data_IF_295645986564
#
_entry.id   IF_295645986564
#
_cell.length_a   1.000
_cell.length_b   1.000
_cell.length_c   1.000
_cell.angle_alpha   90.00
_cell.angle_beta   90.00
_cell.angle_gamma   90.00
#
_symmetry.space_group_name_H-M   'P 1'
#
loop_
_entity.id
_entity.type
_entity.pdbx_description
1 polymer ?
#
# COMPACT_ATOMS: atom_id res chain seq x y z
N UNK A 1 66.51 12.09 -25.51
CA UNK A 1 65.31 11.28 -25.70
C UNK A 1 65.15 10.96 -24.28
N UNK A 2 63.75 11.58 -23.47
CA UNK A 2 63.48 11.02 -22.12
C UNK A 2 61.76 10.79 -22.11
N UNK A 3 61.78 10.03 -21.42
CA UNK A 3 60.53 9.71 -21.66
C UNK A 3 60.20 10.20 -20.05
N UNK A 4 58.42 10.98 -20.57
CA UNK A 4 57.57 11.51 -19.27
C UNK A 4 56.84 9.91 -18.82
N UNK A 5 57.09 9.47 -17.72
CA UNK A 5 56.10 8.60 -16.88
C UNK A 5 54.99 9.85 -16.81
N UNK A 6 53.39 9.18 -17.22
CA UNK A 6 52.53 9.97 -17.26
C UNK A 6 51.84 9.06 -16.28
N UNK A 7 51.98 9.68 -14.99
CA UNK A 7 50.84 9.24 -14.18
C UNK A 7 49.49 8.70 -14.35
N UNK A 8 48.56 7.96 -14.07
CA UNK A 8 48.05 7.43 -14.40
C UNK A 8 46.46 7.71 -13.30
N UNK A 9 45.78 9.23 -13.38
CA UNK A 9 44.57 9.34 -12.61
C UNK A 9 43.72 8.28 -12.14
N UNK A 10 43.87 7.79 -10.56
CA UNK A 10 42.95 7.01 -10.41
C UNK A 10 41.53 7.52 -10.35
N UNK A 11 40.99 7.03 -11.22
CA UNK A 11 39.65 7.22 -11.26
C UNK A 11 39.04 6.66 -9.70
N UNK A 12 38.48 7.88 -8.91
CA UNK A 12 38.01 7.56 -8.19
C UNK A 12 36.61 7.24 -8.11
N UNK A 13 36.52 5.82 -8.06
CA UNK A 13 35.45 5.02 -7.40
C UNK A 13 34.33 6.02 -6.66
N UNK A 14 33.21 6.97 -6.91
CA UNK A 14 32.59 7.25 -6.20
C UNK A 14 31.63 6.24 -4.90
N UNK A 15 32.13 6.97 -3.59
CA UNK A 15 31.65 6.06 -2.52
C UNK A 15 30.37 5.58 -2.77
N UNK A 16 30.14 4.33 -2.28
CA UNK A 16 28.47 4.38 -2.20
C UNK A 16 27.97 5.84 -1.07
N UNK A 17 26.62 6.24 -1.45
CA UNK A 17 26.16 6.88 -0.62
C UNK A 17 26.06 6.78 0.53
N UNK A 18 25.92 7.30 2.06
CA UNK A 18 25.74 7.27 3.42
C UNK A 18 23.92 7.36 3.39
N UNK A 19 23.39 5.93 4.00
CA UNK A 19 21.90 6.16 4.36
C UNK A 19 21.53 6.78 5.86
N UNK A 20 21.07 7.78 6.20
CA UNK A 20 20.92 8.67 6.84
C UNK A 20 18.94 8.10 7.37
N UNK A 21 19.16 8.23 8.49
CA UNK A 21 18.30 7.96 9.41
C UNK A 21 17.62 9.01 10.38
N UNK A 22 16.42 9.53 10.82
CA UNK A 22 16.16 10.23 11.32
C UNK A 22 15.69 9.57 12.81
N UNK A 23 16.17 9.74 13.70
CA UNK A 23 15.95 9.54 15.39
C UNK A 23 14.79 10.39 15.68
N UNK A 24 13.14 9.69 15.97
CA UNK A 24 12.39 10.05 16.88
C UNK A 24 12.64 10.86 18.08
N UNK A 25 11.48 11.45 18.43
CA UNK A 25 11.21 12.15 19.87
C UNK A 25 11.13 10.10 21.22
N UNK A 26 10.66 9.53 20.73
CA UNK A 26 10.43 8.48 20.81
C UNK A 26 11.52 7.20 20.57
N UNK A 27 12.80 7.68 20.08
CA UNK A 27 13.48 6.83 19.54
C UNK A 27 13.73 6.12 18.23
N UNK A 28 11.99 6.00 17.50
CA UNK A 28 11.97 5.35 16.02
C UNK A 28 12.88 6.01 15.07
N UNK A 29 13.39 5.09 14.65
CA UNK A 29 13.92 5.11 13.07
C UNK A 29 12.63 5.23 12.02
N UNK A 30 13.44 6.58 11.37
CA UNK A 30 13.09 7.00 10.04
C UNK A 30 13.73 7.21 8.63
N UNK A 31 13.95 6.63 7.51
CA UNK A 31 14.77 6.49 6.64
C UNK A 31 14.68 8.33 5.78
N UNK A 32 15.60 8.88 5.94
CA UNK A 32 15.55 10.53 6.40
C UNK A 32 14.97 11.33 4.86
N UNK A 33 15.31 10.30 3.63
CA UNK A 33 15.40 10.77 2.24
C UNK A 33 14.16 9.89 1.73
N UNK A 34 13.36 9.24 2.51
CA UNK A 34 12.20 8.19 2.50
C UNK A 34 10.62 9.35 1.95
N UNK A 35 10.52 9.10 0.25
CA UNK A 35 9.35 9.34 -0.24
C UNK A 35 8.39 8.74 0.31
N UNK A 36 7.03 8.69 1.40
CA UNK A 36 6.24 8.08 1.83
C UNK A 36 5.40 8.49 0.80
N UNK A 37 4.67 7.01 0.64
CA UNK A 37 3.30 6.70 -0.30
C UNK A 37 2.48 7.78 0.49
N UNK A 38 1.65 8.84 -0.34
CA UNK A 38 0.40 9.44 0.26
C UNK A 38 -0.71 8.18 0.11
N UNK A 39 -0.77 7.94 -1.37
CA UNK A 39 -2.19 7.25 -2.31
C UNK A 39 -2.15 5.52 -2.29
N UNK A 40 -2.99 5.14 -2.16
CA UNK A 40 -3.07 3.47 -2.22
C UNK A 40 -2.79 3.00 -3.46
N UNK A 41 -2.62 4.27 -4.46
CA UNK A 41 -1.94 3.79 -5.66
C UNK A 41 -0.47 3.77 -5.70
N UNK A 42 0.57 3.88 -4.81
CA UNK A 42 1.22 3.82 -4.54
C UNK A 42 1.60 2.66 -3.32
N UNK A 43 0.89 2.97 -2.64
CA UNK A 43 1.09 1.58 -1.37
C UNK A 43 0.75 0.01 -2.29
N UNK A 44 -0.38 0.07 -3.26
CA UNK A 44 -0.72 -0.77 -3.87
C UNK A 44 0.04 -0.75 -5.70
N UNK A 45 0.98 -0.36 -5.79
CA UNK A 45 1.68 -0.26 -7.31
C UNK A 45 1.66 -1.42 -7.88
N UNK A 46 2.03 -3.06 -7.28
CA UNK A 46 1.83 -3.90 -7.89
C UNK A 46 0.15 -4.15 -8.50
N UNK A 47 -0.91 -3.95 -8.07
CA UNK A 47 -2.08 -4.16 -8.71
C UNK A 47 -2.94 -2.79 -9.06
N UNK A 48 -1.97 -1.80 -8.71
CA UNK A 48 -2.32 -0.54 -9.52
C UNK A 48 -2.36 -0.09 -10.91
N UNK A 49 -1.48 -1.02 -11.25
CA UNK A 49 -0.75 -0.80 -12.89
C UNK A 49 -1.32 -1.77 -14.23
N UNK A 50 -2.41 -2.49 -13.55
CA UNK A 50 -2.72 -3.56 -14.21
C UNK A 50 -4.55 -3.59 -14.41
N UNK A 51 -4.96 -3.58 -12.97
CA UNK A 51 -6.61 -3.60 -12.90
C UNK A 51 -7.35 -3.26 -13.46
N UNK A 52 -7.08 -2.18 -14.38
CA UNK A 52 -8.15 -1.41 -15.35
C UNK A 52 -8.43 -1.75 -16.86
N UNK A 53 -7.35 -2.99 -17.69
CA UNK A 53 -7.71 -3.41 -18.35
C UNK A 53 -8.83 -4.35 -18.93
N UNK A 54 -9.71 -4.61 -17.57
CA UNK A 54 -10.52 -5.59 -18.14
C UNK A 54 -11.54 -6.18 -16.70
N UNK A 55 -12.63 -6.36 -16.79
CA UNK A 55 -12.98 -7.17 -15.49
C UNK A 55 -12.77 -8.56 -15.11
N UNK A 56 -11.77 -8.90 -15.79
CA UNK A 56 -10.67 -10.06 -15.19
C UNK A 56 -9.86 -9.74 -14.55
N UNK A 57 -9.08 -8.87 -15.11
CA UNK A 57 -7.85 -7.98 -14.63
C UNK A 57 -8.34 -7.31 -12.88
N UNK A 58 -9.30 -7.03 -13.03
CA UNK A 58 -9.90 -5.96 -12.02
C UNK A 58 -10.63 -7.14 -10.68
N UNK A 59 -11.08 -8.48 -11.04
CA UNK A 59 -11.38 -9.45 -10.41
C UNK A 59 -9.79 -10.47 -9.93
N UNK A 60 -9.21 -10.34 -10.49
CA UNK A 60 -7.96 -10.90 -10.69
C UNK A 60 -7.24 -9.96 -8.95
N UNK A 61 -7.05 -9.03 -9.68
CA UNK A 61 -6.07 -7.73 -8.30
C UNK A 61 -6.92 -7.24 -7.20
N UNK A 62 -8.21 -8.40 -7.42
CA UNK A 62 -8.86 -8.39 -6.03
C UNK A 62 -8.49 -9.69 -5.46
N UNK A 63 -8.27 -10.47 -5.78
CA UNK A 63 -7.18 -11.73 -5.04
C UNK A 63 -6.30 -11.22 -4.57
N UNK A 64 -5.63 -10.28 -5.36
CA UNK A 64 -3.84 -10.05 -4.48
C UNK A 64 -4.05 -8.87 -3.48
N UNK A 65 -5.54 -8.47 -3.86
CA UNK A 65 -5.20 -6.92 -2.90
C UNK A 65 -6.28 -6.86 -2.02
N UNK A 66 -6.76 -7.58 -0.63
CA UNK A 66 -7.74 -7.14 0.16
C UNK A 66 -7.97 -6.03 0.21
N UNK A 67 -8.06 -5.12 0.46
CA UNK A 67 -8.43 -3.92 0.41
C UNK A 67 -9.33 -3.31 -0.79
N UNK A 68 -8.66 -3.29 -1.74
CA UNK A 68 -9.46 -3.43 -3.51
C UNK A 68 -10.64 -4.24 -3.14
N UNK A 69 -10.27 -5.41 -2.82
CA UNK A 69 -11.54 -6.61 -3.03
C UNK A 69 -13.15 -5.77 -1.92
N UNK A 70 -12.70 -5.13 -0.73
CA UNK A 70 -13.39 -4.27 0.28
C UNK A 70 -13.97 -3.50 -0.89
N UNK A 71 -13.40 -2.10 -1.85
CA UNK A 71 -13.85 -0.97 -2.03
C UNK A 71 -14.56 -1.96 -3.39
N UNK A 72 -14.50 -2.78 -4.03
CA UNK A 72 -15.39 -3.28 -5.43
C UNK A 72 -16.54 -4.18 -4.41
N UNK A 73 -16.61 -4.88 -3.14
CA UNK A 73 -17.52 -5.22 -2.63
C UNK A 73 -18.48 -3.96 -2.12
N UNK A 74 -18.35 -2.71 -1.45
CA UNK A 74 -18.82 -1.41 -1.53
C UNK A 74 -19.63 -0.89 -2.69
N UNK A 75 -18.62 -1.15 -3.76
CA UNK A 75 -19.52 -0.75 -5.08
C UNK A 75 -20.67 -1.43 -5.78
N UNK A 76 -20.50 -2.81 -5.83
CA UNK A 76 -21.53 -3.89 -5.12
C UNK A 76 -22.63 -4.03 -4.66
N UNK A 77 -22.08 -2.97 -3.55
CA UNK A 77 -23.42 -3.07 -2.17
C UNK A 77 -24.68 -1.98 -3.03
N UNK A 78 -23.68 -0.92 -3.24
CA UNK A 78 -24.34 0.47 -3.69
C UNK A 78 -25.61 0.30 -4.93
N UNK A 79 -24.39 -0.39 -6.04
CA UNK A 79 -25.30 -0.75 -7.28
C UNK A 79 -26.75 -1.87 -6.75
N UNK A 80 -26.75 -2.30 -5.82
CA UNK A 80 -27.46 -3.53 -5.44
C UNK A 80 -28.38 -2.86 -4.64
N UNK A 81 -28.24 -1.66 -3.58
CA UNK A 81 -29.25 -0.65 -3.18
C UNK A 81 -30.03 0.41 -4.05
N UNK A 82 -29.26 1.01 -4.98
CA UNK A 82 -29.85 1.59 -6.00
C UNK A 82 -31.34 0.69 -7.06
N UNK A 83 -30.99 -0.41 -7.01
CA UNK A 83 -31.92 -1.42 -7.59
C UNK A 83 -32.92 -1.61 -6.27
N UNK A 84 -32.68 -1.77 -5.53
CA UNK A 84 -33.66 -1.87 -3.99
C UNK A 84 -34.53 -0.57 -4.15
N UNK A 85 -33.92 0.76 -4.31
CA UNK A 85 -34.32 1.79 -4.32
C UNK A 85 -35.57 2.35 -5.62
N UNK A 86 -34.65 1.80 -6.90
CA UNK A 86 -35.62 1.42 -7.82
C UNK A 86 -36.79 1.23 -8.26
N UNK A 87 -36.64 -0.05 -7.33
CA UNK A 87 -38.33 -1.13 -7.21
C UNK A 87 -38.87 -0.09 -6.16
N UNK A 88 -38.70 0.28 -5.39
CA UNK A 88 -39.27 1.10 -3.93
C UNK A 88 -40.11 2.19 -4.83
N UNK A 89 -38.96 3.12 -5.57
CA UNK A 89 -39.37 4.07 -6.58
C UNK A 89 -40.49 3.99 -7.40
N UNK A 90 -40.72 3.00 -7.95
CA UNK A 90 -41.42 2.27 -9.65
C UNK A 90 -42.63 1.80 -8.89
N UNK A 91 -42.89 0.92 -7.46
CA UNK A 91 -43.81 0.94 -6.65
C UNK A 91 -44.75 1.83 -6.41
N UNK A 92 -44.26 3.22 -6.61
CA UNK A 92 -45.39 4.29 -5.94
C UNK A 92 -46.07 4.02 -6.95
N UNK A 93 -46.01 3.92 -8.51
CA UNK A 93 -47.26 3.62 -9.43
C UNK A 93 -46.89 2.44 -9.99
N UNK A 94 -47.12 1.27 -8.95
CA UNK A 94 -47.18 -0.28 -9.90
C UNK A 94 -47.87 -1.03 -10.98
N UNK A 95 -49.08 -0.13 -11.60
CA UNK A 95 -50.19 0.29 -12.11
C UNK A 95 -48.91 0.30 -13.85
N UNK A 96 -48.42 1.29 -13.81
CA UNK A 96 -48.00 2.15 -15.05
C UNK A 96 -46.47 1.05 -14.74
N UNK A 97 -45.75 0.94 -14.04
CA UNK A 97 -44.24 0.41 -13.62
C UNK A 97 -44.67 -1.06 -13.85
N UNK A 98 -45.11 -1.80 -13.89
CA UNK A 98 -45.51 -3.52 -13.62
C UNK A 98 -44.27 -4.49 -14.36
N UNK A 99 -43.70 -4.29 -15.52
CA UNK A 99 -43.19 -4.42 -16.80
C UNK A 99 -41.76 -3.77 -15.47
N UNK A 100 -41.41 -2.47 -15.28
CA UNK A 100 -40.06 -2.35 -15.34
C UNK A 100 -39.61 -3.16 -13.61
N UNK A 101 -40.99 -3.35 -13.04
CA UNK A 101 -40.52 -3.80 -10.93
C UNK A 101 -39.88 -4.95 -11.73
N UNK A 102 -41.09 -6.22 -12.36
CA UNK A 102 -40.90 -7.40 -13.05
C UNK A 102 -39.32 -7.72 -13.19
N UNK A 103 -38.75 -6.95 -14.10
CA UNK A 103 -37.52 -6.86 -14.82
C UNK A 103 -36.94 -6.71 -13.50
N UNK A 104 -36.26 -5.59 -12.72
CA UNK A 104 -35.92 -5.36 -11.25
C UNK A 104 -35.79 -6.43 -10.26
N UNK A 105 -36.39 -6.73 -10.17
CA UNK A 105 -36.70 -7.63 -9.33
C UNK A 105 -36.32 -9.32 -9.86
N UNK A 106 -36.51 -9.47 -11.47
CA UNK A 106 -35.39 -10.98 -11.74
C UNK A 106 -34.25 -10.54 -12.05
N UNK A 107 -33.59 -9.14 -12.31
CA UNK A 107 -32.49 -9.00 -11.80
C UNK A 107 -31.78 -9.06 -10.12
N UNK A 108 -32.45 -8.23 -9.18
CA UNK A 108 -31.94 -8.46 -8.22
C UNK A 108 -31.56 -9.77 -7.64
N UNK A 109 -32.73 -10.62 -8.05
CA UNK A 109 -32.48 -12.19 -7.47
C UNK A 109 -31.42 -13.11 -7.91
N UNK A 110 -30.63 -12.32 -8.90
CA UNK A 110 -28.70 -12.15 -9.53
C UNK A 110 -28.02 -12.07 -8.63
N UNK A 111 -28.49 -11.21 -7.82
CA UNK A 111 -27.36 -10.45 -7.02
C UNK A 111 -27.29 -11.15 -5.68
N UNK A 112 -26.42 -11.81 -5.06
CA UNK A 112 -26.41 -12.01 -3.71
C UNK A 112 -26.05 -10.82 -2.73
N UNK A 113 -27.15 -11.01 -1.53
CA UNK A 113 -27.15 -9.59 -0.70
C UNK A 113 -25.48 -9.72 0.09
N UNK A 114 -25.24 -10.38 0.47
CA UNK A 114 -23.65 -10.71 0.57
C UNK A 114 -22.76 -10.48 -0.40
N UNK A 115 -21.70 -9.18 -0.23
CA UNK A 115 -20.85 -8.88 -1.19
C UNK A 115 -19.46 -9.60 -1.48
N UNK A 116 -19.35 -10.61 -0.70
CA UNK A 116 -18.33 -11.13 -0.87
C UNK A 116 -18.62 -12.81 -1.36
N UNK A 117 -20.10 -13.07 -1.69
CA UNK A 117 -20.50 -14.02 -3.03
C UNK A 117 -21.02 -13.31 -3.91
N UNK A 118 -20.84 -12.74 -4.20
CA UNK A 118 -22.17 -11.79 -5.49
C UNK A 118 -21.19 -10.68 -6.65
N UNK A 119 -20.02 -10.06 -5.91
CA UNK A 119 -19.42 -9.07 -6.35
C UNK A 119 -18.63 -9.71 -7.68
N UNK A 120 -17.70 -10.16 -7.29
CA UNK A 120 -16.89 -11.25 -8.28
C UNK A 120 -17.72 -11.82 -9.69
N UNK A 121 -18.95 -12.51 -9.33
CA UNK A 121 -19.79 -12.75 -10.71
C UNK A 121 -20.85 -11.75 -11.00
N UNK A 122 -20.79 -10.63 -10.31
CA UNK A 122 -21.65 -9.51 -10.77
C UNK A 122 -20.72 -8.96 -11.94
N UNK A 123 -18.72 -8.20 -11.35
CA UNK A 123 -18.18 -7.68 -12.35
C UNK A 123 -17.65 -8.27 -13.37
N UNK A 124 -17.46 -9.69 -13.27
CA UNK A 124 -17.31 -10.36 -14.68
C UNK A 124 -18.18 -10.85 -15.49
N UNK A 125 -19.74 -10.34 -15.09
CA UNK A 125 -20.74 -10.16 -16.19
C UNK A 125 -20.97 -8.75 -16.42
N UNK A 126 -20.18 -7.45 -16.44
CA UNK A 126 -20.32 -6.21 -16.60
C UNK A 126 -19.85 -6.30 -18.27
N UNK A 127 -20.52 -5.55 -19.15
CA UNK A 127 -19.53 -5.29 -20.28
C UNK A 127 -18.71 -4.59 -20.21
N UNK A 128 -17.74 -4.41 -21.17
CA UNK A 128 -16.88 -3.27 -21.12
C UNK A 128 -17.02 -2.19 -21.16
N UNK A 129 -18.01 -1.65 -21.79
CA UNK A 129 -18.81 -0.35 -21.89
C UNK A 129 -18.95 0.07 -20.50
N UNK A 130 -19.67 -1.15 -19.55
CA UNK A 130 -20.66 -0.76 -18.29
C UNK A 130 -19.15 -1.12 -17.29
N UNK A 131 -18.26 -1.75 -17.16
CA UNK A 131 -16.71 -1.57 -16.65
C UNK A 131 -16.60 -0.36 -16.61
N UNK A 132 -16.15 0.24 -17.73
CA UNK A 132 -15.87 1.58 -17.44
C UNK A 132 -16.23 2.62 -17.52
N UNK A 133 -17.87 2.17 -17.75
CA UNK A 133 -18.28 3.56 -17.28
C UNK A 133 -18.95 3.74 -15.37
N UNK A 134 -18.98 2.49 -15.04
CA UNK A 134 -19.49 2.60 -13.60
C UNK A 134 -18.61 1.85 -12.49
N UNK A 135 -17.03 1.27 -13.03
CA UNK A 135 -16.35 0.31 -11.71
C UNK A 135 -15.38 1.04 -12.14
N UNK A 136 -14.85 1.91 -12.99
CA UNK A 136 -13.50 2.54 -13.17
C UNK A 136 -13.59 4.06 -12.78
N UNK A 137 -13.93 4.49 -12.45
CA UNK A 137 -14.20 5.74 -11.99
C UNK A 137 -13.91 5.25 -10.82
N UNK A 138 -14.89 5.10 -9.94
CA UNK A 138 -14.62 4.99 -8.61
C UNK A 138 -13.68 3.95 -8.22
N UNK A 139 -12.50 2.50 -8.47
CA UNK A 139 -11.75 2.35 -8.03
C UNK A 139 -10.58 3.20 -8.46
N UNK A 140 -10.70 4.47 -9.83
CA UNK A 140 -9.61 5.32 -10.04
C UNK A 140 -9.66 5.97 -8.30
N UNK A 141 -10.94 6.44 -8.08
CA UNK A 141 -11.16 7.79 -6.85
C UNK A 141 -10.65 6.83 -5.50
N UNK A 142 -10.81 5.89 -5.54
CA UNK A 142 -10.61 4.99 -4.48
C UNK A 142 -8.90 4.73 -4.43
N UNK A 143 -7.90 4.80 -5.69
CA UNK A 143 -6.43 4.34 -5.34
C UNK A 143 -6.15 5.60 -5.08
N UNK A 144 -6.91 7.41 -5.49
CA UNK A 144 -6.29 8.25 -5.78
C UNK A 144 -6.03 8.79 -3.96
N UNK A 145 -7.10 8.34 -2.98
CA UNK A 145 -6.88 8.62 -2.06
C UNK A 145 -6.35 7.74 -1.08
N UNK A 146 -5.22 8.35 0.46
CA UNK A 146 -4.47 7.50 1.08
C UNK A 146 -5.42 6.57 1.79
N UNK A 147 -4.93 5.36 2.17
CA UNK A 147 -5.38 4.62 2.86
C UNK A 147 -5.78 4.54 4.08
N UNK A 148 -6.53 3.85 4.64
CA UNK A 148 -7.82 3.76 6.18
C UNK A 148 -7.10 3.08 7.15
N UNK A 149 -5.65 3.29 7.73
CA UNK A 149 -5.06 2.86 8.47
C UNK A 149 -5.56 2.00 9.67
N UNK A 150 -7.20 2.20 9.92
CA UNK A 150 -7.77 1.80 10.85
C UNK A 150 -7.98 0.27 10.30
N UNK A 151 -8.57 -0.05 9.13
CA UNK A 151 -8.74 -1.31 8.41
C UNK A 151 -7.74 -1.97 7.65
N UNK A 152 -6.82 -0.93 6.74
CA UNK A 152 -5.51 -1.14 6.09
C UNK A 152 -4.35 -1.81 6.61
N UNK A 153 -3.91 -1.42 7.72
CA UNK A 153 -2.65 -1.44 8.75
C UNK A 153 -1.96 -2.63 8.27
N UNK A 154 -2.77 -3.55 8.09
CA UNK A 154 -2.39 -5.13 8.49
C UNK A 154 -2.16 -6.02 6.75
N UNK A 155 -2.72 -5.03 5.78
CA UNK A 155 -2.32 -4.99 4.26
C UNK A 155 -1.15 -3.73 3.67
N UNK A 156 -0.99 -2.69 4.37
CA UNK A 156 0.01 -1.84 3.58
C UNK A 156 1.35 -2.67 3.80
N UNK A 157 2.13 -2.65 2.85
CA UNK A 157 3.53 -2.58 2.46
C UNK A 157 4.16 -1.95 3.70
N UNK A 158 4.97 -2.77 4.35
CA UNK A 158 5.75 -1.97 5.68
C UNK A 158 6.62 -1.10 5.27
N UNK A 159 7.46 -1.05 3.94
CA UNK A 159 7.99 -0.27 3.06
C UNK A 159 7.18 1.20 2.71
N UNK A 160 6.04 1.48 2.54
CA UNK A 160 5.74 1.90 2.09
C UNK A 160 5.70 3.67 3.03
N UNK A 161 6.32 3.55 4.02
CA UNK A 161 6.71 4.51 5.17
C UNK A 161 7.82 4.37 5.20
N UNK A 162 8.15 5.96 5.79
CA UNK A 162 9.89 6.21 5.96
C UNK A 162 10.03 4.89 7.48
N UNK A 163 9.30 5.10 8.48
CA UNK A 163 9.34 3.81 9.65
C UNK A 163 9.52 2.68 9.01
N UNK A 164 9.05 1.75 8.34
CA UNK A 164 8.98 0.44 7.54
C UNK A 164 9.98 0.10 6.69
N UNK A 165 10.46 1.33 5.85
CA UNK A 165 11.87 1.58 4.71
C UNK A 165 13.01 1.56 6.26
N UNK A 166 12.87 1.53 7.03
CA UNK A 166 14.18 2.01 7.97
C UNK A 166 14.15 0.60 8.49
N UNK A 167 12.84 -0.14 8.89
CA UNK A 167 12.73 -1.21 9.27
C UNK A 167 13.15 -2.45 8.94
N UNK A 168 12.98 -2.48 7.36
CA UNK A 168 12.98 -3.13 6.54
C UNK A 168 14.80 -3.75 6.14
N UNK A 169 15.53 -1.84 6.46
CA UNK A 169 16.67 -1.92 6.00
C UNK A 169 17.62 -2.50 7.02
N UNK A 170 17.33 -2.18 8.22
CA UNK A 170 18.07 -3.02 9.44
C UNK A 170 17.92 -4.63 10.02
N UNK A 171 16.38 -4.79 9.21
CA UNK A 171 15.98 -5.97 9.23
C UNK A 171 16.76 -7.34 8.03
N UNK A 172 17.71 -6.02 7.05
CA UNK A 172 18.04 -6.99 6.06
C UNK A 172 19.72 -6.77 6.53
N UNK A 173 20.02 -6.37 7.57
CA UNK A 173 21.58 -6.19 8.04
C UNK A 173 21.68 -7.31 8.81
N UNK A 174 22.82 -7.73 9.05
CA UNK A 174 23.47 -8.63 9.95
C UNK A 174 23.41 -8.54 11.05
N UNK A 175 22.90 -9.36 12.07
CA UNK A 175 22.59 -9.03 13.57
C UNK A 175 23.90 -8.78 14.89
N UNK A 176 25.12 -8.81 14.54
CA UNK A 176 26.39 -8.13 15.06
C UNK A 176 26.06 -6.66 14.92
N UNK A 177 26.07 -6.34 13.35
CA UNK A 177 25.93 -4.93 12.93
C UNK A 177 25.16 -4.28 13.38
N UNK A 178 23.90 -4.60 13.27
CA UNK A 178 22.44 -4.21 14.00
C UNK A 178 23.24 -3.63 15.76
N UNK A 179 23.40 -4.81 16.20
CA UNK A 179 23.74 -4.55 18.08
C UNK A 179 24.95 -3.51 17.67
N UNK A 180 25.86 -3.76 16.95
CA UNK A 180 26.51 -2.87 17.09
C UNK A 180 26.27 -1.24 17.29
N UNK A 181 25.53 -0.88 16.03
CA UNK A 181 24.93 0.26 16.23
C UNK A 181 24.17 0.61 17.29
N UNK A 182 23.51 0.15 18.02
CA UNK A 182 22.26 0.00 19.15
C UNK A 182 21.37 0.27 18.68
N UNK A 183 20.86 -0.47 17.32
CA UNK A 183 19.27 -0.68 17.14
C UNK A 183 18.89 -1.96 17.32
N UNK A 184 17.35 -1.81 18.17
CA UNK A 184 16.51 -2.52 18.51
C UNK A 184 14.95 -2.83 17.39
N UNK A 185 15.03 -3.96 17.14
CA UNK A 185 14.13 -4.49 15.69
C UNK A 185 12.86 -4.95 16.81
N UNK A 186 11.48 -3.80 16.98
CA UNK A 186 10.01 -3.75 17.43
C UNK A 186 9.39 -4.52 16.97
N UNK A 187 8.86 -5.96 16.75
CA UNK A 187 7.73 -6.75 16.38
C UNK A 187 6.70 -6.77 17.18
N UNK A 188 6.04 -5.99 17.28
CA UNK A 188 4.50 -6.05 18.42
C UNK A 188 5.18 -6.03 19.57
N UNK A 189 4.91 -5.24 20.83
CA UNK A 189 5.28 -4.54 22.13
C UNK A 189 4.23 -5.65 23.12
N UNK A 190 3.04 -6.21 22.37
CA UNK A 190 2.67 -6.50 23.42
C UNK A 190 1.24 -7.77 22.42
N UNK A 191 0.79 -8.25 22.65
CA UNK A 191 -0.17 -9.41 21.95
C UNK A 191 -1.54 -8.41 21.36
N UNK A 192 -1.76 -8.16 20.36
CA UNK A 192 -2.83 -7.78 19.35
C UNK A 192 -1.75 -6.25 19.23
N UNK A 193 -0.61 -6.01 19.23
CA UNK A 193 0.45 -4.06 19.50
C UNK A 193 0.99 -4.65 17.36
N UNK A 194 -0.07 -3.69 16.53
CA UNK A 194 0.59 -3.09 15.05
C UNK A 194 1.75 -2.65 15.05
N UNK A 195 2.73 -2.77 16.24
CA UNK A 195 3.81 -1.40 16.01
C UNK A 195 4.93 -2.38 15.61
N UNK A 196 5.34 -2.19 14.90
CA UNK A 196 6.64 -2.88 13.96
C UNK A 196 7.58 -1.62 13.38
N UNK A 197 8.67 -1.39 14.25
CA UNK A 197 9.74 -0.50 14.09
C UNK A 197 11.71 -0.80 14.21
N UNK A 198 12.27 -0.23 13.85
CA UNK A 198 13.80 0.05 14.35
C UNK A 198 13.75 0.95 15.06
N UNK A 199 13.75 0.58 16.71
CA UNK A 199 14.62 1.92 17.56
C UNK A 199 16.26 1.93 17.78
N UNK A 200 16.16 3.01 17.43
CA UNK A 200 17.52 3.68 18.41
C UNK A 200 18.21 3.32 20.13
N UNK A 201 18.91 2.07 20.44
CA UNK A 201 18.82 2.45 21.99
C UNK A 201 20.19 3.40 22.10
N UNK A 202 20.02 4.46 22.64
CA UNK A 202 20.76 4.99 22.90
C UNK A 202 20.80 6.66 22.43
N UNK A 203 22.49 6.97 22.29
CA UNK A 203 23.17 8.25 22.08
C UNK A 203 23.13 8.01 20.25
N UNK A 204 22.73 9.37 19.85
CA UNK A 204 23.09 9.26 18.68
C UNK A 204 24.44 9.14 18.06
N UNK A 205 25.52 10.19 19.17
CA UNK A 205 26.99 10.69 18.47
C UNK A 205 27.57 9.29 18.36
N UNK A 206 26.99 8.18 19.79
CA UNK A 206 27.59 6.96 20.18
C UNK A 206 27.54 6.20 18.71
N UNK A 207 26.43 5.59 17.98
CA UNK A 207 25.45 5.15 17.02
C UNK A 207 26.51 5.42 16.05
N UNK A 208 26.76 6.58 15.46
CA UNK A 208 27.45 7.16 14.42
C UNK A 208 28.99 7.00 14.35
N UNK A 209 29.22 6.69 15.77
CA UNK A 209 30.84 6.42 15.85
C UNK A 209 31.27 5.25 15.81
N UNK A 210 30.08 4.21 16.36
CA UNK A 210 30.25 2.73 16.10
C UNK A 210 30.33 2.35 14.82
N UNK A 211 29.15 3.32 13.98
CA UNK A 211 29.20 3.33 12.25
C UNK A 211 30.23 3.47 11.58
N UNK A 212 30.81 4.55 11.88
CA UNK A 212 32.36 4.91 11.37
C UNK A 212 33.29 3.82 11.70
N UNK A 213 33.74 3.57 12.78
CA UNK A 213 34.63 2.82 13.20
C UNK A 213 34.20 1.35 12.28
N UNK A 214 33.17 0.50 12.28
CA UNK A 214 33.17 -0.51 11.98
C UNK A 214 33.03 -0.38 10.15
N UNK A 215 32.72 0.80 9.55
CA UNK A 215 32.70 1.46 7.96
C UNK A 215 31.36 0.78 7.34
N UNK A 216 29.85 0.90 8.37
CA UNK A 216 28.93 0.90 7.77
C UNK A 216 28.32 2.11 7.25
N UNK A 217 27.86 2.46 6.06
CA UNK A 217 27.72 3.78 5.50
C UNK A 217 25.99 4.13 5.82
N UNK A 218 25.94 3.95 7.61
CA UNK A 218 24.86 4.68 8.17
C UNK A 218 25.07 5.88 8.75
N UNK A 219 24.06 6.51 8.96
CA UNK A 219 24.30 7.95 9.58
C UNK A 219 23.12 7.95 10.22
N UNK A 220 22.75 8.19 11.64
CA UNK A 220 21.57 8.80 12.44
C UNK A 220 21.91 10.45 12.83
N UNK A 221 20.78 11.00 12.61
CA UNK A 221 20.35 11.84 13.10
C UNK A 221 18.96 12.61 13.70
N UNK A 222 18.92 13.84 14.04
CA UNK A 222 17.77 14.16 15.02
C UNK A 222 17.18 14.22 13.89
N UNK A 223 15.68 13.73 14.37
CA UNK A 223 14.20 14.76 13.47
C UNK A 223 13.48 15.34 14.48
#
# INVERSE_FOLDING_TARGET
MAKSKKAAAQLKVAAEPITEFEVTEGSTLRMADYIEAETRAEFYEDVANWWEGSPQDLSDAMDECQPLAWAVNSIYSDFRDEIVADIGAAETDAKQNKHRIAVLKERLKKLPEEPEEGASAWLLGLTTSEFEANVVPQIQEWFSEPPEWSFEDDYLPQTGTAQGAALEFFRSMDANSVDLLGVDIVEGEHPGSTYYAAELRGDIEAANRAAEAAGLRVRFVKG
#
